data_IF_769262259334
#
_entry.id   IF_769262259334
#
_cell.length_a   1.000
_cell.length_b   1.000
_cell.length_c   1.000
_cell.angle_alpha   90.00
_cell.angle_beta   90.00
_cell.angle_gamma   90.00
#
_symmetry.space_group_name_H-M   'P 1'
#
loop_
_entity.id
_entity.type
_entity.pdbx_description
1 polymer ?
#
# COMPACT_ATOMS: atom_id res chain seq x y z
N UNK A 1 4.74 47.75 -27.28
CA UNK A 1 4.61 46.69 -25.68
C UNK A 1 4.00 45.84 -26.22
N UNK A 2 4.58 44.78 -26.59
CA UNK A 2 3.73 43.52 -27.22
C UNK A 2 3.94 42.78 -26.07
N UNK A 3 2.33 42.28 -25.42
CA UNK A 3 2.17 41.26 -24.53
C UNK A 3 2.75 39.79 -24.80
N UNK A 4 3.93 38.95 -24.55
CA UNK A 4 4.25 37.96 -25.10
C UNK A 4 4.21 37.39 -23.61
N UNK A 5 2.84 37.01 -23.10
CA UNK A 5 2.48 36.48 -22.33
C UNK A 5 3.07 34.29 -22.07
N UNK A 6 2.53 33.68 -22.91
CA UNK A 6 3.21 32.28 -23.47
C UNK A 6 4.27 31.98 -23.42
N UNK A 7 5.28 33.01 -24.13
CA UNK A 7 6.46 32.51 -24.76
C UNK A 7 7.44 32.90 -23.43
N UNK A 8 7.12 33.74 -22.48
CA UNK A 8 8.56 34.19 -21.47
C UNK A 8 7.73 33.00 -20.50
N UNK A 9 6.94 32.42 -19.90
CA UNK A 9 7.24 31.46 -19.05
C UNK A 9 7.09 29.81 -19.63
N UNK A 10 7.45 29.83 -20.99
CA UNK A 10 7.73 28.54 -21.58
C UNK A 10 8.94 28.11 -20.94
N UNK A 11 9.39 28.02 -20.19
CA UNK A 11 10.53 27.25 -19.48
C UNK A 11 10.34 26.99 -18.12
N UNK A 12 9.65 27.82 -17.47
CA UNK A 12 8.59 27.16 -16.00
C UNK A 12 7.84 26.31 -16.81
N UNK A 13 7.18 26.54 -17.56
CA UNK A 13 5.91 25.19 -18.28
C UNK A 13 6.57 23.84 -18.59
N UNK A 14 7.96 23.77 -19.26
CA UNK A 14 9.14 22.80 -19.66
C UNK A 14 9.27 22.19 -18.41
N UNK A 15 9.69 23.08 -17.21
CA UNK A 15 9.97 22.66 -15.93
C UNK A 15 8.66 21.74 -15.18
N UNK A 16 7.80 22.13 -15.35
CA UNK A 16 6.22 21.42 -14.73
C UNK A 16 5.87 20.52 -15.28
N UNK A 17 5.90 20.50 -17.17
CA UNK A 17 5.79 19.26 -17.48
C UNK A 17 7.05 18.17 -17.58
N UNK A 18 8.04 18.38 -17.37
CA UNK A 18 9.37 17.14 -16.41
C UNK A 18 9.09 16.68 -15.48
N UNK A 19 8.03 17.30 -14.16
CA UNK A 19 7.99 17.06 -12.98
C UNK A 19 7.04 16.58 -12.58
N UNK A 20 6.00 16.41 -13.86
CA UNK A 20 4.52 16.41 -13.19
C UNK A 20 3.88 15.51 -14.69
N UNK A 21 4.60 15.54 -15.77
CA UNK A 21 4.68 14.39 -16.90
C UNK A 21 2.91 14.55 -16.83
N UNK A 22 2.12 15.35 -17.44
CA UNK A 22 0.65 15.76 -17.59
C UNK A 22 0.41 14.93 -18.63
N UNK A 23 -1.05 14.45 -18.79
CA UNK A 23 -1.67 13.83 -20.22
C UNK A 23 -2.45 15.40 -20.94
N UNK A 24 -3.16 16.15 -19.96
CA UNK A 24 -3.63 17.19 -20.67
C UNK A 24 -3.22 18.62 -19.71
N UNK A 25 -2.83 19.79 -20.61
CA UNK A 25 -2.54 21.06 -19.91
C UNK A 25 -3.56 21.32 -20.56
N UNK A 26 -3.83 22.53 -20.07
CA UNK A 26 -5.23 23.56 -20.05
C UNK A 26 -4.79 24.52 -19.59
N UNK A 27 -4.25 25.97 -20.57
CA UNK A 27 -4.05 27.30 -20.40
C UNK A 27 -4.92 28.23 -20.68
N UNK A 28 -5.06 29.24 -19.78
CA UNK A 28 -5.77 30.65 -20.41
C UNK A 28 -4.86 31.97 -20.11
N UNK A 29 -4.76 32.56 -21.27
CA UNK A 29 -3.60 33.59 -21.48
C UNK A 29 -4.40 34.97 -22.37
N UNK A 30 -3.97 35.81 -21.78
CA UNK A 30 -4.74 37.18 -22.25
C UNK A 30 -4.15 37.86 -23.64
N UNK A 31 -3.81 36.78 -24.53
CA UNK A 31 -3.57 37.52 -25.81
C UNK A 31 -2.88 36.52 -26.65
N UNK A 32 -3.80 35.34 -27.14
CA UNK A 32 -3.30 34.63 -28.32
C UNK A 32 -3.23 35.11 -29.54
N UNK A 33 -2.59 35.35 -30.23
CA UNK A 33 -2.64 35.41 -31.76
C UNK A 33 -3.45 34.64 -32.30
N UNK A 34 -4.60 35.26 -33.51
CA UNK A 34 -5.27 34.45 -34.25
C UNK A 34 -4.82 33.08 -35.07
N UNK A 35 -5.34 31.71 -34.16
CA UNK A 35 -4.78 30.27 -35.05
C UNK A 35 -3.07 30.12 -34.76
N UNK A 36 -2.52 30.80 -33.93
CA UNK A 36 -1.19 30.82 -33.51
C UNK A 36 -1.38 29.88 -31.94
N UNK A 37 -0.82 28.58 -32.34
CA UNK A 37 -0.37 27.48 -31.14
C UNK A 37 0.84 27.59 -31.00
N UNK A 38 0.98 27.59 -29.64
CA UNK A 38 2.96 27.63 -29.50
C UNK A 38 3.67 26.08 -29.39
N UNK A 39 4.43 25.68 -29.87
CA UNK A 39 4.34 24.34 -30.00
C UNK A 39 5.27 24.10 -28.35
N UNK A 40 4.79 22.74 -28.16
CA UNK A 40 5.40 22.07 -27.05
C UNK A 40 5.33 20.96 -26.80
N UNK A 41 6.74 20.62 -27.20
CA UNK A 41 7.53 18.96 -27.26
C UNK A 41 6.90 17.79 -26.85
N UNK A 42 6.24 16.67 -27.78
CA UNK A 42 5.28 15.64 -27.42
C UNK A 42 4.00 16.12 -26.74
N UNK A 43 3.17 17.40 -27.10
CA UNK A 43 2.03 17.33 -27.05
C UNK A 43 0.97 18.20 -28.37
N UNK A 44 0.63 17.20 -28.74
CA UNK A 44 -0.88 18.11 -29.91
C UNK A 44 -1.68 19.39 -29.13
N UNK A 45 -1.42 20.78 -29.11
CA UNK A 45 -1.92 21.61 -29.13
C UNK A 45 -3.59 22.07 -29.61
N UNK A 46 -4.51 23.27 -29.49
CA UNK A 46 -5.84 22.83 -29.49
C UNK A 46 -5.84 24.43 -29.07
N UNK A 47 -6.07 25.55 -29.79
CA UNK A 47 -6.50 27.30 -29.17
C UNK A 47 -8.06 27.42 -29.75
N UNK A 48 -8.53 28.29 -28.79
CA UNK A 48 -9.73 29.71 -29.35
C UNK A 48 -9.41 30.58 -28.34
N UNK A 49 -9.31 31.64 -29.51
CA UNK A 49 -8.97 33.02 -29.60
C UNK A 49 -10.58 33.64 -29.46
N UNK A 50 -11.06 34.74 -28.95
CA UNK A 50 -11.68 35.47 -28.91
C UNK A 50 -11.85 36.60 -30.30
N UNK A 51 -12.84 36.76 -31.87
CA UNK A 51 -12.94 37.25 -32.68
C UNK A 51 -12.89 38.72 -32.42
N UNK A 52 -13.21 39.56 -31.68
CA UNK A 52 -13.59 41.12 -31.03
C UNK A 52 -11.81 41.64 -30.74
N UNK A 53 -11.95 42.65 -31.76
CA UNK A 53 -10.84 43.54 -32.08
C UNK A 53 -10.94 45.12 -30.80
N UNK A 54 -10.22 45.51 -30.21
CA UNK A 54 -10.04 46.26 -29.12
C UNK A 54 -9.51 46.45 -28.00
N UNK A 55 -9.50 45.60 -27.01
CA UNK A 55 -9.10 45.08 -25.74
C UNK A 55 -8.16 43.73 -25.73
N UNK A 56 -7.61 43.91 -24.38
CA UNK A 56 -7.03 42.20 -24.57
C UNK A 56 -8.37 41.24 -24.00
N UNK A 57 -8.28 40.63 -25.08
CA UNK A 57 -9.07 39.52 -24.69
C UNK A 57 -8.36 38.08 -24.57
N UNK A 58 -9.04 37.33 -23.40
CA UNK A 58 -8.50 35.76 -22.88
C UNK A 58 -8.66 35.11 -24.11
N UNK A 59 -7.64 33.91 -24.43
CA UNK A 59 -8.22 32.77 -25.06
C UNK A 59 -7.99 31.82 -24.15
N UNK A 60 -7.95 30.68 -24.57
CA UNK A 60 -7.80 29.34 -23.85
C UNK A 60 -6.94 28.27 -24.98
N UNK A 61 -6.23 27.45 -24.22
CA UNK A 61 -5.66 26.63 -25.41
C UNK A 61 -5.49 25.09 -24.36
N UNK A 62 -5.84 24.15 -24.85
CA UNK A 62 -5.46 22.49 -24.69
C UNK A 62 -4.44 21.58 -25.09
N UNK A 63 -3.32 21.65 -24.23
CA UNK A 63 -2.32 20.75 -25.27
C UNK A 63 -2.38 19.21 -24.09
N UNK A 64 -2.61 18.32 -25.79
CA UNK A 64 -3.42 16.80 -25.48
C UNK A 64 -1.40 16.02 -26.11
N UNK A 65 -1.05 15.15 -24.57
CA UNK A 65 0.27 14.40 -25.21
C UNK A 65 -0.02 14.22 -27.02
N UNK A 66 0.84 13.89 -27.80
CA UNK A 66 0.84 13.69 -28.87
C UNK A 66 0.55 12.14 -29.65
N UNK A 67 0.81 11.26 -28.54
CA UNK A 67 0.68 10.27 -28.45
C UNK A 67 -1.23 9.53 -28.43
N UNK A 68 -1.80 10.66 -27.26
CA UNK A 68 -3.44 10.27 -26.91
C UNK A 68 -4.11 10.86 -28.10
N UNK A 69 -4.78 10.14 -28.92
CA UNK A 69 -5.62 10.37 -29.89
C UNK A 69 -6.51 11.46 -29.17
N UNK A 70 -6.73 12.86 -30.32
CA UNK A 70 -7.55 14.04 -29.30
C UNK A 70 -8.07 14.52 -31.23
N UNK A 71 -9.22 15.43 -31.16
CA UNK A 71 -9.57 15.79 -32.34
C UNK A 71 -10.77 17.00 -31.87
N UNK A 72 -10.61 18.05 -32.79
CA UNK A 72 -11.57 19.19 -32.02
C UNK A 72 -12.98 18.82 -32.35
N UNK A 73 -14.20 19.64 -31.62
CA UNK A 73 -15.36 19.80 -31.46
C UNK A 73 -15.85 21.15 -31.58
N UNK A 74 -16.27 21.30 -32.74
CA UNK A 74 -17.41 22.31 -32.62
C UNK A 74 -18.31 22.89 -32.60
N UNK A 75 -18.29 23.38 -30.96
CA UNK A 75 -20.09 23.52 -30.21
C UNK A 75 -20.65 24.58 -30.69
N UNK A 76 -21.22 24.79 -31.16
CA UNK A 76 -22.38 26.17 -31.32
C UNK A 76 -23.10 26.26 -30.02
N UNK A 77 -22.06 27.30 -29.31
CA UNK A 77 -22.27 27.84 -27.78
C UNK A 77 -21.97 29.28 -27.74
N UNK A 78 -23.08 30.46 -27.23
CA UNK A 78 -22.59 31.63 -26.85
C UNK A 78 -21.51 31.80 -25.65
N UNK A 79 -21.54 30.76 -24.99
CA UNK A 79 -20.10 30.22 -24.00
C UNK A 79 -19.11 29.81 -24.71
N UNK A 80 -17.94 30.15 -24.33
CA UNK A 80 -16.50 29.89 -24.35
C UNK A 80 -15.99 28.53 -24.28
N UNK A 81 -16.77 27.46 -24.82
CA UNK A 81 -16.28 26.11 -24.37
C UNK A 81 -15.64 25.66 -25.40
N UNK A 82 -13.97 25.30 -25.09
CA UNK A 82 -13.03 24.47 -25.28
C UNK A 82 -13.78 22.68 -25.29
N UNK A 83 -14.23 21.89 -25.42
CA UNK A 83 -14.44 19.84 -25.14
C UNK A 83 -13.31 19.69 -26.29
N UNK A 84 -12.44 19.36 -25.37
CA UNK A 84 -11.66 18.28 -25.98
C UNK A 84 -12.43 17.00 -25.36
N UNK A 85 -12.89 16.07 -26.34
CA UNK A 85 -13.38 14.59 -25.60
C UNK A 85 -12.36 14.02 -25.90
N UNK A 86 -11.03 14.05 -24.80
CA UNK A 86 -10.54 12.54 -24.88
C UNK A 86 -11.72 11.15 -24.86
N UNK A 87 -11.48 10.65 -25.86
CA UNK A 87 -12.12 9.43 -25.26
C UNK A 87 -11.06 8.95 -24.89
N UNK A 88 -11.22 9.31 -23.21
CA UNK A 88 -11.33 8.31 -22.15
C UNK A 88 -11.88 7.17 -22.17
N UNK A 89 -11.32 5.97 -23.13
CA UNK A 89 -11.18 5.16 -22.88
C UNK A 89 -10.13 4.97 -21.42
N UNK A 90 -11.76 5.48 -20.38
CA UNK A 90 -11.29 4.55 -18.63
C UNK A 90 -11.36 3.64 -19.32
N UNK A 91 -10.44 2.33 -19.69
CA UNK A 91 -9.82 1.32 -19.38
C UNK A 91 -9.73 1.58 -17.92
N UNK A 92 -10.87 1.15 -17.66
CA UNK A 92 -11.41 0.84 -16.27
C UNK A 92 -9.64 0.08 -15.92
N UNK A 93 -8.74 1.03 -14.95
CA UNK A 93 -8.40 0.45 -14.25
C UNK A 93 -8.84 -0.19 -12.96
N UNK A 94 -9.69 -1.50 -13.75
CA UNK A 94 -9.62 -1.81 -12.68
C UNK A 94 -8.77 -2.45 -12.30
N UNK A 95 -8.50 -3.21 -10.83
CA UNK A 95 -7.37 -3.84 -10.48
C UNK A 95 -7.13 -5.47 -11.60
N UNK A 96 -7.04 -4.71 -12.90
CA UNK A 96 -7.16 -5.83 -14.18
C UNK A 96 -6.06 -4.90 -15.04
N UNK A 97 -5.39 -4.25 -14.63
CA UNK A 97 -3.96 -3.87 -14.91
C UNK A 97 -3.17 -4.82 -14.16
N UNK A 98 -2.33 -5.44 -14.50
CA UNK A 98 -1.95 -6.69 -13.94
C UNK A 98 -2.91 -7.88 -13.70
N UNK A 99 -3.41 -8.42 -14.48
CA UNK A 99 -3.66 -9.48 -15.08
C UNK A 99 -2.25 -9.66 -15.69
N UNK A 100 -1.22 -11.06 -14.73
CA UNK A 100 -0.41 -10.89 -15.68
C UNK A 100 -0.42 -11.37 -17.11
N UNK A 101 -0.11 -10.35 -17.97
CA UNK A 101 0.65 -11.15 -19.52
C UNK A 101 0.79 -12.52 -18.87
N UNK A 102 0.45 -13.86 -19.80
CA UNK A 102 0.53 -15.36 -19.49
C UNK A 102 2.13 -15.34 -19.07
N UNK A 103 1.80 -15.73 -17.30
CA UNK A 103 3.05 -15.95 -16.53
C UNK A 103 3.73 -17.08 -17.32
N UNK A 104 5.40 -17.07 -17.35
CA UNK A 104 5.67 -18.71 -18.06
C UNK A 104 6.92 -18.19 -16.98
N UNK A 105 7.49 -18.93 -16.18
CA UNK A 105 8.20 -19.55 -15.06
C UNK A 105 9.03 -20.68 -16.03
N UNK A 106 10.30 -20.44 -15.85
CA UNK A 106 11.84 -21.55 -16.19
C UNK A 106 11.95 -22.25 -15.07
N UNK A 107 11.91 -23.58 -14.85
CA UNK A 107 13.04 -24.14 -13.85
C UNK A 107 13.46 -24.95 -14.53
N UNK A 108 14.84 -26.33 -14.12
CA UNK A 108 15.22 -27.35 -14.17
C UNK A 108 14.34 -28.68 -14.98
N UNK A 109 13.00 -28.08 -14.92
CA UNK A 109 12.21 -28.97 -15.39
C UNK A 109 11.45 -28.66 -17.01
N UNK A 110 12.16 -27.06 -17.72
CA UNK A 110 11.28 -26.93 -18.55
C UNK A 110 10.43 -25.41 -18.28
N UNK A 111 10.24 -24.51 -19.46
CA UNK A 111 9.08 -23.66 -19.24
C UNK A 111 8.04 -24.01 -19.43
N UNK A 112 7.05 -23.63 -18.17
CA UNK A 112 5.63 -23.72 -18.39
C UNK A 112 4.68 -22.12 -17.72
N UNK A 113 3.94 -22.37 -19.24
CA UNK A 113 2.88 -21.14 -19.05
C UNK A 113 1.72 -21.86 -18.74
N UNK A 114 1.14 -23.18 -18.14
CA UNK A 114 -0.24 -23.51 -17.46
C UNK A 114 -0.74 -22.51 -16.27
N UNK A 115 -1.51 -22.00 -16.10
CA UNK A 115 -1.78 -21.19 -15.34
C UNK A 115 -1.84 -21.79 -13.93
N UNK A 116 -2.44 -23.35 -13.93
CA UNK A 116 -2.53 -24.18 -12.54
C UNK A 116 -1.21 -24.20 -11.71
N UNK A 117 -0.48 -24.82 -13.06
CA UNK A 117 1.29 -25.30 -12.84
C UNK A 117 2.14 -23.93 -12.39
N UNK A 118 2.18 -23.25 -12.67
CA UNK A 118 2.30 -21.93 -12.82
C UNK A 118 2.17 -21.37 -11.39
N UNK A 119 0.51 -21.30 -10.50
CA UNK A 119 0.39 -20.59 -9.21
C UNK A 119 0.85 -21.81 -8.50
N UNK A 120 0.78 -23.09 -8.88
CA UNK A 120 1.91 -24.09 -7.95
C UNK A 120 2.98 -24.09 -7.89
N UNK A 121 3.73 -23.18 -8.73
CA UNK A 121 5.09 -23.56 -8.51
C UNK A 121 5.75 -22.63 -7.84
N UNK A 122 5.33 -20.99 -8.16
CA UNK A 122 4.69 -19.92 -7.37
C UNK A 122 4.53 -20.30 -6.03
N UNK A 123 3.35 -21.22 -5.93
CA UNK A 123 3.06 -20.90 -4.27
C UNK A 123 4.18 -21.86 -3.71
N UNK A 124 5.05 -22.72 -4.06
CA UNK A 124 5.68 -23.53 -3.02
C UNK A 124 6.77 -23.16 -3.11
N UNK A 125 7.33 -22.24 -3.87
CA UNK A 125 8.05 -21.39 -3.62
C UNK A 125 7.78 -20.03 -2.54
N UNK A 126 6.97 -19.59 -2.49
CA UNK A 126 6.44 -18.80 -1.21
C UNK A 126 6.26 -19.39 0.16
N UNK A 127 6.09 -20.75 -0.02
CA UNK A 127 5.25 -21.25 0.78
C UNK A 127 7.18 -21.57 1.57
N UNK A 128 8.09 -21.98 0.64
CA UNK A 128 9.26 -22.09 1.61
C UNK A 128 9.83 -20.85 2.40
N UNK A 129 9.24 -19.46 1.28
CA UNK A 129 9.60 -18.41 2.41
C UNK A 129 8.73 -18.20 3.41
N UNK A 130 7.99 -18.74 3.95
CA UNK A 130 6.75 -18.48 5.07
C UNK A 130 7.11 -19.79 5.48
N UNK A 131 8.64 -20.56 5.61
CA UNK A 131 8.41 -22.00 6.39
C UNK A 131 9.99 -21.42 7.11
N UNK A 132 10.27 -22.15 7.95
CA UNK A 132 11.43 -22.15 8.97
C UNK A 132 13.03 -22.29 7.78
N UNK A 133 12.55 -22.75 6.32
CA UNK A 133 13.73 -23.06 5.66
C UNK A 133 14.48 -21.69 5.54
N UNK A 134 13.38 -20.54 5.38
CA UNK A 134 13.73 -18.92 4.94
C UNK A 134 15.19 -18.99 6.44
N UNK A 135 15.30 -19.37 7.84
CA UNK A 135 16.09 -19.40 8.46
C UNK A 135 17.08 -20.08 8.36
N UNK A 136 18.46 -19.44 9.03
CA UNK A 136 19.57 -20.16 9.24
C UNK A 136 19.31 -21.14 10.16
N UNK A 137 19.50 -22.23 10.21
CA UNK A 137 19.89 -23.50 11.23
C UNK A 137 20.17 -23.20 12.45
N UNK A 138 21.10 -22.75 12.76
CA UNK A 138 22.21 -22.11 13.48
C UNK A 138 21.06 -21.55 14.63
N UNK A 139 20.16 -20.42 13.99
CA UNK A 139 19.42 -19.66 14.76
C UNK A 139 18.23 -20.50 14.83
N UNK A 140 17.65 -21.53 14.06
CA UNK A 140 16.56 -22.29 14.38
C UNK A 140 16.51 -22.85 15.71
N UNK A 141 17.98 -23.79 16.06
CA UNK A 141 18.47 -24.82 16.75
C UNK A 141 18.74 -24.18 18.29
N UNK A 142 19.44 -22.66 17.98
CA UNK A 142 20.33 -22.26 19.11
C UNK A 142 19.07 -21.38 20.09
N UNK A 143 18.01 -20.18 19.04
CA UNK A 143 17.05 -19.48 19.39
C UNK A 143 15.51 -20.10 19.39
N UNK A 144 15.32 -20.07 18.28
CA UNK A 144 14.23 -20.06 17.86
C UNK A 144 13.18 -21.25 18.66
N UNK A 145 13.21 -22.59 18.74
CA UNK A 145 13.31 -23.50 19.21
C UNK A 145 13.25 -23.46 20.73
N UNK A 146 13.96 -22.79 21.52
CA UNK A 146 14.24 -22.91 22.70
C UNK A 146 13.18 -21.73 23.06
N UNK A 147 13.47 -20.65 22.36
CA UNK A 147 11.93 -19.45 22.67
C UNK A 147 10.92 -19.75 22.54
N UNK A 148 10.20 -20.30 21.72
CA UNK A 148 9.13 -21.03 21.09
C UNK A 148 8.38 -22.40 22.31
N UNK A 149 9.56 -22.57 23.25
CA UNK A 149 9.48 -23.77 23.88
C UNK A 149 8.65 -22.94 25.66
N UNK A 150 9.40 -21.58 26.04
CA UNK A 150 9.05 -20.50 26.70
C UNK A 150 7.43 -19.89 26.81
N UNK A 151 6.82 -20.71 27.94
CA UNK A 151 5.30 -19.42 27.62
C UNK A 151 5.67 -18.18 27.91
N UNK A 152 4.60 -17.74 26.87
CA UNK A 152 4.39 -15.95 27.23
C UNK A 152 3.92 -15.47 28.40
N UNK A 153 3.98 -14.78 29.05
CA UNK A 153 4.32 -14.13 30.33
C UNK A 153 3.97 -12.76 30.07
N UNK A 154 2.85 -12.11 30.74
CA UNK A 154 2.22 -10.89 30.88
C UNK A 154 2.44 -10.09 32.10
N UNK A 155 2.84 -8.87 32.28
CA UNK A 155 3.23 -7.87 33.53
C UNK A 155 2.30 -7.18 33.31
N UNK A 156 1.71 -6.48 32.78
CA UNK A 156 0.82 -5.36 32.39
C UNK A 156 -0.47 -5.39 32.84
N UNK A 157 -0.83 -4.50 33.70
CA UNK A 157 -2.05 -4.80 34.37
C UNK A 157 -3.02 -4.50 33.57
N UNK A 158 -4.15 -5.22 33.48
CA UNK A 158 -5.36 -5.21 32.35
C UNK A 158 -6.14 -4.14 32.84
N UNK A 159 -5.88 -3.58 34.18
CA UNK A 159 -7.30 -2.29 34.47
C UNK A 159 -6.25 -1.08 34.60
N UNK A 160 -5.61 -1.23 34.09
CA UNK A 160 -4.87 0.27 33.70
C UNK A 160 -5.95 0.72 32.51
N UNK A 161 -5.87 2.62 32.75
CA UNK A 161 -6.80 3.16 31.84
C UNK A 161 -7.01 2.79 30.18
N UNK A 162 -5.38 3.01 29.68
CA UNK A 162 -4.91 2.70 28.34
C UNK A 162 -5.11 1.39 28.01
N UNK A 163 -5.49 -0.07 28.87
CA UNK A 163 -5.64 -0.91 28.23
C UNK A 163 -6.93 -1.62 28.81
N UNK A 164 -7.64 -0.90 29.19
CA UNK A 164 -8.84 -0.43 29.36
C UNK A 164 -9.39 -0.36 28.13
N UNK A 165 -9.39 0.64 27.94
CA UNK A 165 -9.86 1.57 26.71
C UNK A 165 -9.53 0.89 25.25
N UNK A 166 -7.95 0.28 25.80
CA UNK A 166 -7.89 -0.28 24.23
C UNK A 166 -8.43 -2.02 23.77
N UNK A 167 -9.23 -2.37 24.68
CA UNK A 167 -9.67 -3.55 24.78
C UNK A 167 -11.28 -3.56 24.96
N UNK A 168 -12.02 -2.30 24.74
CA UNK A 168 -13.01 -1.91 24.99
C UNK A 168 -13.86 -2.41 23.57
N UNK A 169 -15.58 -2.81 23.87
CA UNK A 169 -15.84 -3.02 22.53
C UNK A 169 -15.97 -2.06 21.46
N UNK A 170 -16.19 -2.34 20.66
CA UNK A 170 -16.46 -1.66 19.40
C UNK A 170 -17.84 -1.23 19.15
N UNK A 171 -17.73 0.28 18.71
CA UNK A 171 -18.79 1.18 18.65
C UNK A 171 -19.26 0.89 17.04
N UNK A 172 -20.65 1.22 16.46
CA UNK A 172 -20.93 1.59 15.38
C UNK A 172 -19.96 2.68 14.75
N UNK A 173 -20.10 3.79 15.85
CA UNK A 173 -19.22 4.70 15.09
C UNK A 173 -17.99 4.47 14.76
N UNK A 174 -16.75 3.65 15.51
CA UNK A 174 -15.81 3.57 14.99
C UNK A 174 -15.91 2.57 13.55
N UNK A 175 -16.57 2.25 13.66
CA UNK A 175 -16.58 0.92 12.62
C UNK A 175 -17.17 1.59 11.10
N UNK A 176 -18.16 2.83 11.30
CA UNK A 176 -18.59 4.15 10.43
C UNK A 176 -17.16 4.61 10.21
N UNK A 177 -16.10 5.35 10.34
CA UNK A 177 -14.99 5.53 10.77
C UNK A 177 -14.01 4.66 9.93
N UNK A 178 -14.05 3.66 10.03
CA UNK A 178 -12.87 3.35 9.53
C UNK A 178 -13.34 2.64 8.41
N UNK A 179 -14.83 2.34 8.22
CA UNK A 179 -15.77 1.81 6.45
C UNK A 179 -15.60 3.41 5.50
N UNK A 180 -15.02 4.69 6.07
CA UNK A 180 -15.37 5.39 5.26
C UNK A 180 -13.78 6.24 4.69
N UNK A 181 -12.67 5.62 5.43
CA UNK A 181 -11.19 5.34 4.78
C UNK A 181 -11.04 3.74 3.75
N UNK A 182 -11.87 3.14 3.90
CA UNK A 182 -11.68 1.88 2.63
C UNK A 182 -12.47 1.90 1.38
N UNK A 183 -11.38 2.32 0.51
CA UNK A 183 -11.75 2.29 -1.01
C UNK A 183 -12.20 1.06 -1.45
N UNK A 184 -13.14 0.75 -2.82
CA UNK A 184 -13.26 -0.51 -3.52
C UNK A 184 -12.38 -0.48 -4.23
N UNK A 185 -11.80 -2.08 -3.80
CA UNK A 185 -10.70 -2.46 -4.16
C UNK A 185 -10.88 -4.06 -4.17
N UNK A 186 -9.99 -4.91 -4.99
CA UNK A 186 -9.78 -5.98 -5.00
C UNK A 186 -10.48 -7.15 -4.10
N UNK A 187 -11.29 -7.84 -4.07
CA UNK A 187 -12.12 -8.78 -2.78
C UNK A 187 -10.95 -9.75 -2.30
N UNK A 188 -10.95 -10.55 -1.13
CA UNK A 188 -10.30 -11.65 -0.74
C UNK A 188 -11.11 -13.08 -1.10
N UNK A 189 -10.37 -13.99 -0.93
CA UNK A 189 -11.73 -15.34 -1.56
C UNK A 189 -12.92 -15.19 -1.47
N UNK A 190 -13.77 -14.19 -0.39
CA UNK A 190 -15.15 -14.85 -0.28
C UNK A 190 -15.64 -13.37 -1.62
N UNK A 191 -14.72 -12.84 -2.59
CA UNK A 191 -15.33 -12.18 -3.58
C UNK A 191 -15.66 -11.11 -3.60
N UNK A 192 -16.67 -10.48 -2.07
CA UNK A 192 -16.96 -9.32 -1.76
C UNK A 192 -16.21 -8.61 -1.79
N UNK A 193 -16.34 -7.37 -2.50
CA UNK A 193 -15.64 -6.10 -2.94
C UNK A 193 -16.53 -5.13 -1.29
N UNK A 194 -15.73 -3.95 -0.99
CA UNK A 194 -16.06 -3.11 -0.37
C UNK A 194 -17.14 -1.67 -0.75
N UNK A 195 -17.72 -2.22 -1.85
CA UNK A 195 -18.76 -1.29 -2.83
C UNK A 195 -20.18 -1.78 -2.21
N UNK A 196 -20.20 -3.25 -1.88
CA UNK A 196 -21.10 -4.10 -1.46
C UNK A 196 -21.11 -3.72 0.46
N UNK A 197 -20.35 -3.75 0.90
CA UNK A 197 -19.96 -3.19 2.29
C UNK A 197 -20.55 -1.69 2.19
N UNK A 198 -20.19 -0.29 1.72
CA UNK A 198 -20.54 0.80 1.67
C UNK A 198 -22.11 0.81 1.37
N UNK A 199 -22.73 0.09 0.47
CA UNK A 199 -24.09 -0.08 0.37
C UNK A 199 -25.23 -0.98 1.25
N UNK A 200 -24.58 -1.40 2.27
CA UNK A 200 -25.33 -2.13 3.14
C UNK A 200 -25.56 -1.38 4.13
N UNK A 201 -27.89 -1.97 4.53
CA UNK A 201 -28.45 -1.09 5.19
C UNK A 201 -27.97 -1.00 6.89
N UNK A 202 -28.87 -0.38 7.78
CA UNK A 202 -28.62 -0.04 8.54
C UNK A 202 -28.95 -1.27 9.87
N UNK A 203 -29.70 -2.42 9.42
CA UNK A 203 -30.05 -3.53 10.29
C UNK A 203 -29.10 -4.40 9.80
N UNK A 204 -28.16 -4.64 8.67
CA UNK A 204 -26.98 -5.46 8.28
C UNK A 204 -25.60 -4.93 8.70
N UNK A 205 -25.52 -3.76 8.65
CA UNK A 205 -24.63 -3.40 9.71
C UNK A 205 -24.29 -3.37 11.51
N UNK A 206 -25.68 -3.15 11.28
CA UNK A 206 -25.75 -3.70 13.14
C UNK A 206 -25.50 -5.13 13.44
N UNK A 207 -25.89 -5.91 12.42
CA UNK A 207 -25.52 -7.29 12.53
C UNK A 207 -24.21 -7.67 12.15
N UNK A 208 -23.48 -6.68 11.85
CA UNK A 208 -21.67 -7.00 11.41
C UNK A 208 -21.38 -6.52 12.94
N UNK A 209 -21.49 -5.69 13.47
CA UNK A 209 -21.29 -4.84 14.51
C UNK A 209 -21.51 -5.98 15.85
N UNK A 210 -22.24 -6.82 15.76
CA UNK A 210 -22.45 -7.48 16.82
C UNK A 210 -21.54 -8.87 16.43
N UNK A 211 -21.38 -9.44 15.37
CA UNK A 211 -20.40 -10.31 14.81
C UNK A 211 -18.71 -9.93 15.55
N UNK A 212 -18.24 -8.27 14.84
CA UNK A 212 -17.30 -8.05 15.11
C UNK A 212 -17.17 -8.35 17.14
N UNK A 213 -18.10 -7.65 17.74
CA UNK A 213 -18.04 -7.54 18.67
C UNK A 213 -17.51 -9.07 19.74
N UNK A 214 -18.39 -9.98 19.13
CA UNK A 214 -18.54 -11.64 19.53
C UNK A 214 -16.96 -11.78 19.11
N UNK A 215 -16.16 -11.75 17.72
CA UNK A 215 -15.18 -12.35 17.65
C UNK A 215 -14.14 -11.59 18.32
N UNK A 216 -13.85 -10.15 19.09
CA UNK A 216 -13.15 -9.03 19.35
C UNK A 216 -13.01 -9.73 21.07
N UNK A 217 -14.39 -10.37 21.54
CA UNK A 217 -14.32 -10.75 23.23
C UNK A 217 -14.20 -12.14 23.14
N UNK A 218 -14.67 -12.93 22.34
CA UNK A 218 -13.79 -14.05 22.10
C UNK A 218 -12.50 -14.80 21.66
N UNK A 219 -11.70 -13.44 21.05
CA UNK A 219 -10.57 -13.96 20.27
C UNK A 219 -10.32 -14.83 19.56
N UNK A 220 -11.38 -15.09 18.85
CA UNK A 220 -11.03 -16.02 17.50
C UNK A 220 -11.89 -15.54 16.39
N UNK A 221 -10.99 -15.55 15.17
CA UNK A 221 -11.02 -15.19 13.90
C UNK A 221 -11.94 -16.49 13.18
N UNK A 222 -12.97 -16.34 12.31
CA UNK A 222 -13.56 -17.45 11.78
C UNK A 222 -12.05 -17.91 10.39
N UNK A 223 -12.19 -19.66 10.15
CA UNK A 223 -11.39 -20.18 9.71
C UNK A 223 -10.74 -19.40 8.22
N UNK A 224 -12.43 -19.08 7.40
CA UNK A 224 -12.41 -18.55 6.44
C UNK A 224 -11.57 -16.94 6.43
N UNK A 225 -11.49 -16.36 7.46
CA UNK A 225 -10.64 -15.09 7.75
C UNK A 225 -9.18 -15.50 7.52
N UNK A 226 -8.52 -16.41 8.11
CA UNK A 226 -7.52 -16.78 7.86
C UNK A 226 -6.90 -17.34 6.91
N UNK A 227 -7.82 -17.79 6.02
CA UNK A 227 -7.35 -18.04 4.34
C UNK A 227 -7.13 -16.58 3.39
N UNK A 228 -6.17 -16.57 2.56
CA UNK A 228 -5.67 -15.21 1.90
C UNK A 228 -5.36 -15.91 0.25
N UNK A 229 -5.73 -15.08 -0.70
CA UNK A 229 -5.47 -15.23 -1.79
C UNK A 229 -4.27 -14.81 -2.07
N UNK A 230 -3.46 -15.00 -2.65
CA UNK A 230 -2.08 -14.27 -3.20
C UNK A 230 -1.98 -13.91 -4.48
N UNK A 231 -1.92 -12.91 -5.06
CA UNK A 231 -1.63 -12.44 -6.39
C UNK A 231 -0.16 -12.04 -6.69
N UNK A 232 0.11 -13.19 -7.38
CA UNK A 232 1.96 -12.30 -7.88
C UNK A 232 2.21 -11.51 -8.45
N UNK A 233 2.76 -10.36 -7.96
CA UNK A 233 2.96 -9.21 -8.35
C UNK A 233 4.66 -9.22 -8.31
N UNK A 234 4.86 -8.95 -9.94
CA UNK A 234 6.45 -8.78 -10.98
C UNK A 234 7.06 -7.34 -9.93
N UNK A 235 8.16 -7.87 -9.20
CA UNK A 235 9.74 -6.97 -8.98
C UNK A 235 9.85 -6.35 -9.93
N UNK A 236 10.02 -4.62 -10.71
CA UNK A 236 10.61 -4.02 -11.49
C UNK A 236 12.01 -4.15 -11.42
N UNK A 237 12.27 -4.64 -12.71
CA UNK A 237 13.61 -5.11 -13.18
C UNK A 237 14.06 -6.59 -12.59
N UNK A 238 13.28 -7.17 -11.86
CA UNK A 238 13.38 -8.92 -12.06
C UNK A 238 13.22 -9.63 -13.04
N UNK A 239 13.76 -10.61 -13.54
CA UNK A 239 13.31 -12.03 -14.37
C UNK A 239 11.89 -12.41 -14.26
N UNK A 240 11.15 -12.15 -15.26
CA UNK A 240 9.66 -12.30 -14.87
C UNK A 240 9.28 -13.87 -15.20
N UNK A 241 10.58 -14.54 -15.40
CA UNK A 241 10.18 -16.20 -16.29
C UNK A 241 10.63 -16.90 -14.40
N UNK A 242 11.12 -16.29 -13.17
CA UNK A 242 11.92 -16.93 -12.75
C UNK A 242 10.92 -16.32 -10.98
N UNK A 243 10.93 -17.74 -10.00
CA UNK A 243 9.22 -17.32 -8.91
C UNK A 243 10.04 -16.15 -8.09
N UNK A 244 11.54 -16.02 -8.15
CA UNK A 244 12.44 -15.12 -7.24
C UNK A 244 11.61 -13.46 -7.57
N UNK A 245 11.31 -13.76 -8.91
CA UNK A 245 10.86 -12.03 -9.25
C UNK A 245 9.75 -11.61 -8.66
N UNK A 246 8.54 -12.36 -7.93
CA UNK A 246 7.53 -11.97 -7.68
C UNK A 246 7.58 -11.84 -6.44
N UNK A 247 6.45 -10.70 -5.80
CA UNK A 247 5.84 -10.80 -4.35
C UNK A 247 4.78 -11.15 -4.12
N UNK A 248 4.23 -11.82 -3.07
CA UNK A 248 3.02 -11.96 -2.84
C UNK A 248 1.93 -11.36 -2.37
N UNK A 249 1.12 -10.52 -3.09
CA UNK A 249 0.29 -9.58 -2.48
C UNK A 249 -0.60 -10.29 -2.10
N UNK A 250 -1.49 -10.43 -0.63
CA UNK A 250 -2.18 -11.04 -0.40
C UNK A 250 -3.11 -10.08 -0.23
N UNK A 251 -4.53 -11.02 -0.92
CA UNK A 251 -6.06 -10.05 -0.72
C UNK A 251 -6.91 -11.67 0.81
N UNK A 252 -6.91 -10.68 1.60
CA UNK A 252 -7.95 -11.06 2.62
C UNK A 252 -9.04 -10.23 2.25
N UNK A 253 -10.24 -11.78 2.79
CA UNK A 253 -11.64 -11.37 2.94
C UNK A 253 -11.88 -9.79 3.15
N UNK A 254 -13.05 -8.39 2.95
CA UNK A 254 -13.19 -7.24 3.18
C UNK A 254 -13.32 -7.25 4.14
N UNK A 255 -14.38 -7.78 5.11
CA UNK A 255 -15.13 -7.56 6.04
C UNK A 255 -13.74 -8.30 7.27
N UNK A 256 -12.64 -9.17 6.99
CA UNK A 256 -11.84 -9.06 7.74
C UNK A 256 -10.60 -8.01 7.99
N UNK A 257 -10.41 -7.02 6.48
CA UNK A 257 -9.69 -6.33 6.37
C UNK A 257 -10.41 -4.56 7.04
N UNK A 258 -11.19 -4.73 7.13
CA UNK A 258 -12.54 -3.68 8.03
C UNK A 258 -12.13 -4.11 9.23
N UNK A 259 -12.72 -4.65 10.09
CA UNK A 259 -12.32 -5.13 11.56
C UNK A 259 -10.68 -5.01 11.23
N UNK A 260 -9.76 -5.65 11.25
CA UNK A 260 -8.51 -5.25 11.31
C UNK A 260 -8.10 -3.58 11.20
N UNK A 261 -8.62 -2.87 10.39
CA UNK A 261 -8.58 -1.38 10.07
C UNK A 261 -8.74 -1.25 11.60
N UNK A 262 -10.22 -1.48 11.51
CA UNK A 262 -10.75 -1.03 13.98
C UNK A 262 -9.47 -0.84 14.58
N UNK A 263 -9.12 -2.24 14.54
CA UNK A 263 -8.11 -2.95 15.54
C UNK A 263 -6.90 -2.18 15.59
N UNK A 264 -6.36 -1.56 14.20
CA UNK A 264 -4.63 -1.50 13.91
C UNK A 264 -5.23 -0.07 14.05
N UNK A 265 -6.59 0.64 14.17
CA UNK A 265 -6.32 2.55 14.51
C UNK A 265 -5.96 2.00 15.78
N UNK A 266 -6.80 1.41 16.71
CA UNK A 266 -6.49 1.28 18.26
C UNK A 266 -5.53 1.66 18.67
N UNK A 267 -4.48 0.21 18.52
CA UNK A 267 -3.41 -0.23 18.32
C UNK A 267 -2.42 1.16 17.83
N UNK A 268 -2.29 1.56 16.68
CA UNK A 268 -1.57 2.69 16.10
C UNK A 268 -1.46 4.02 17.32
N UNK A 269 -3.10 4.43 17.26
CA UNK A 269 -2.90 5.28 18.26
C UNK A 269 -2.25 5.11 19.91
N UNK A 270 -2.54 3.75 20.23
CA UNK A 270 -1.99 3.25 21.46
C UNK A 270 -0.51 3.05 21.72
N UNK A 271 0.25 2.73 20.50
CA UNK A 271 1.47 2.74 20.43
C UNK A 271 2.37 4.11 20.31
N UNK A 272 1.33 4.86 19.65
CA UNK A 272 2.30 6.10 19.09
C UNK A 272 1.76 7.02 20.95
N UNK A 273 0.54 7.22 21.36
CA UNK A 273 0.67 7.82 22.52
C UNK A 273 1.48 7.58 23.69
N UNK A 274 1.70 6.08 23.57
CA UNK A 274 2.93 5.92 24.61
C UNK A 274 4.14 5.62 24.45
N UNK A 275 4.65 6.63 23.40
CA UNK A 275 5.53 6.66 22.69
C UNK A 275 6.71 5.05 22.24
N UNK A 276 5.74 4.03 22.19
CA UNK A 276 6.47 2.64 21.92
C UNK A 276 7.41 2.59 20.89
N UNK A 277 6.74 3.02 20.04
CA UNK A 277 7.79 2.91 18.31
C UNK A 277 8.82 3.55 18.17
N UNK A 278 9.53 3.42 18.38
CA UNK A 278 11.17 4.00 18.18
C UNK A 278 11.13 5.58 17.49
N UNK A 279 11.41 6.61 17.95
CA UNK A 279 11.64 7.72 17.00
C UNK A 279 12.23 7.59 15.60
N UNK A 280 13.11 7.03 15.84
CA UNK A 280 14.22 7.19 14.46
C UNK A 280 13.52 6.11 13.80
N UNK A 281 12.26 5.52 13.59
CA UNK A 281 11.75 4.85 12.40
C UNK A 281 10.58 5.91 12.27
N UNK A 282 10.33 6.01 10.77
CA UNK A 282 9.35 6.74 9.86
C UNK A 282 8.24 6.33 8.73
N UNK A 283 8.78 5.53 8.88
CA UNK A 283 8.04 4.15 7.80
C UNK A 283 6.69 4.26 8.23
N UNK A 284 5.47 4.29 7.49
CA UNK A 284 4.26 3.65 7.91
C UNK A 284 3.58 4.39 8.83
N UNK A 285 4.15 5.40 9.75
CA UNK A 285 3.49 6.33 10.75
C UNK A 285 2.78 7.02 10.58
N UNK A 286 1.66 7.32 11.19
CA UNK A 286 0.92 8.94 10.99
C UNK A 286 2.04 10.07 11.31
N UNK A 287 1.57 11.30 10.21
CA UNK A 287 2.79 12.15 10.69
C UNK A 287 3.78 12.25 10.46
N UNK A 288 4.55 10.98 9.79
CA UNK A 288 6.20 10.98 9.10
C UNK A 288 6.42 10.98 7.80
N UNK A 289 7.19 11.14 7.22
CA UNK A 289 7.42 10.69 5.46
C UNK A 289 8.85 10.48 5.55
N UNK A 290 9.29 10.06 4.07
CA UNK A 290 10.26 10.09 3.95
C UNK A 290 11.17 11.16 3.47
N UNK A 291 10.69 12.46 3.43
CA UNK A 291 11.24 13.96 3.73
C UNK A 291 12.00 13.82 5.18
N UNK A 292 11.30 13.32 6.30
CA UNK A 292 11.75 13.72 7.30
C UNK A 292 13.12 12.86 7.86
N UNK A 293 13.40 11.74 6.99
CA UNK A 293 14.65 10.99 7.04
C UNK A 293 15.82 11.71 6.05
N UNK A 294 15.38 12.66 5.10
CA UNK A 294 16.23 12.99 4.08
C UNK A 294 16.67 14.67 5.07
N UNK A 295 15.51 14.81 5.56
CA UNK A 295 16.50 15.92 6.02
C UNK A 295 17.34 15.64 7.62
N UNK A 296 17.23 14.22 7.95
CA UNK A 296 18.32 14.18 9.15
C UNK A 296 19.48 13.70 8.49
N UNK A 297 19.53 13.20 7.22
CA UNK A 297 20.59 13.15 6.26
C UNK A 297 21.49 13.89 5.61
N UNK A 298 20.46 15.15 5.03
CA UNK A 298 21.37 16.43 5.10
C UNK A 298 21.70 17.33 5.77
N UNK A 299 21.03 17.65 7.37
CA UNK A 299 21.85 17.88 8.29
C UNK A 299 22.70 17.13 9.19
N UNK A 300 23.05 15.68 8.92
CA UNK A 300 24.10 14.87 9.24
C UNK A 300 25.59 15.33 8.04
N UNK A 301 25.44 15.46 6.89
CA UNK A 301 26.09 15.76 5.80
C UNK A 301 26.75 17.39 6.07
N UNK A 302 25.58 18.45 6.24
CA UNK A 302 26.24 19.58 6.64
C UNK A 302 26.59 19.53 7.39
N UNK A 303 26.47 19.54 8.90
CA UNK A 303 27.44 19.40 9.73
C UNK A 303 28.87 18.41 10.02
N UNK A 304 29.06 17.52 8.77
CA UNK A 304 30.05 16.99 8.90
C UNK A 304 31.00 17.50 7.81
N UNK A 305 30.56 18.65 6.77
CA UNK A 305 31.49 19.36 5.87
C UNK A 305 31.52 20.43 6.55
N UNK A 306 30.94 21.20 7.40
CA UNK A 306 31.59 22.38 8.41
C UNK A 306 32.30 21.97 9.11
N UNK A 307 32.54 20.52 9.85
CA UNK A 307 33.89 20.20 10.69
C UNK A 307 34.85 19.54 10.49
N UNK A 308 34.56 19.63 8.61
CA UNK A 308 35.90 18.83 7.59
C UNK A 308 35.50 17.46 8.44
N UNK A 309 35.09 17.04 8.75
CA UNK A 309 34.88 15.24 8.91
C UNK A 309 34.04 14.42 7.94
N UNK A 310 34.65 12.95 7.74
CA UNK A 310 34.22 12.26 6.89
C UNK A 310 32.77 11.73 7.25
N UNK A 311 31.70 11.81 6.45
CA UNK A 311 30.55 11.09 6.93
C UNK A 311 30.20 9.82 6.13
N UNK A 312 30.34 9.09 6.28
CA UNK A 312 30.15 7.54 5.59
C UNK A 312 28.61 6.69 6.21
N UNK A 313 28.29 6.53 5.43
CA UNK A 313 26.47 5.86 5.34
C UNK A 313 26.71 4.89 4.73
N UNK A 314 25.94 3.50 5.79
CA UNK A 314 25.86 2.28 5.62
C UNK A 314 23.85 1.99 5.14
N UNK A 315 23.02 1.48 3.90
CA UNK A 315 22.09 1.43 3.91
C UNK A 315 21.90 0.02 3.72
N UNK A 316 20.76 -0.45 4.25
CA UNK A 316 20.55 -2.04 4.46
C UNK A 316 19.34 -2.68 4.07
N UNK A 317 19.27 -3.43 3.25
CA UNK A 317 18.12 -3.78 3.11
C UNK A 317 17.29 -5.12 3.59
N UNK A 318 16.28 -5.59 4.41
CA UNK A 318 15.95 -6.78 4.78
C UNK A 318 14.98 -7.57 3.38
N UNK A 319 15.90 -8.49 2.67
CA UNK A 319 15.82 -9.70 1.90
C UNK A 319 14.54 -10.00 2.61
N UNK A 320 12.82 -10.25 1.90
CA UNK A 320 11.72 -10.65 2.31
C UNK A 320 11.15 -10.27 3.41
N UNK A 321 11.18 -8.89 3.97
CA UNK A 321 11.24 -8.75 5.11
C UNK A 321 9.70 -9.13 5.84
N UNK A 322 8.40 -8.99 5.18
CA UNK A 322 7.29 -9.62 5.48
C UNK A 322 7.13 -11.41 5.45
N UNK A 323 7.53 -11.82 4.65
CA UNK A 323 7.36 -13.17 4.48
C UNK A 323 8.63 -13.96 5.53
N UNK A 324 9.88 -13.42 6.34
CA UNK A 324 10.26 -13.57 7.08
C UNK A 324 9.80 -13.51 8.55
N UNK A 325 9.31 -12.82 8.68
CA UNK A 325 8.55 -12.24 10.18
C UNK A 325 8.27 -13.51 11.74
N UNK A 326 8.95 -13.46 12.00
CA UNK A 326 8.83 -14.33 12.92
C UNK A 326 7.55 -14.08 14.34
N UNK A 327 6.99 -15.05 13.97
CA UNK A 327 5.47 -14.61 14.79
C UNK A 327 5.53 -14.74 15.93
N UNK A 328 6.37 -15.86 16.44
CA UNK A 328 6.31 -15.96 18.49
C UNK A 328 7.53 -14.95 18.77
N UNK A 329 8.02 -13.77 18.15
CA UNK A 329 8.90 -12.64 18.74
C UNK A 329 7.78 -11.48 18.42
N UNK A 330 7.01 -11.63 17.80
CA UNK A 330 6.07 -10.19 17.48
C UNK A 330 5.00 -10.45 18.85
N UNK A 331 4.87 -11.63 19.12
CA UNK A 331 3.65 -12.13 20.42
C UNK A 331 4.34 -11.47 21.74
N UNK A 332 5.48 -12.03 22.03
CA UNK A 332 6.84 -11.86 23.19
C UNK A 332 6.70 -10.29 23.25
N UNK A 333 7.23 -9.55 21.82
CA UNK A 333 6.90 -8.14 22.06
C UNK A 333 5.83 -7.59 22.77
N UNK A 334 4.80 -8.15 22.01
CA UNK A 334 3.16 -7.43 21.98
C UNK A 334 2.97 -7.93 24.22
N UNK A 335 3.29 -8.95 24.61
CA UNK A 335 2.89 -9.47 25.84
C UNK A 335 3.77 -8.38 26.80
N UNK A 336 5.05 -8.02 26.55
CA UNK A 336 5.43 -6.91 26.79
C UNK A 336 5.08 -5.33 27.20
N UNK A 337 3.59 -4.87 26.29
CA UNK A 337 3.53 -3.87 26.03
C UNK A 337 1.61 -4.21 26.44
N UNK A 338 1.52 -5.08 26.17
CA UNK A 338 -0.37 -5.25 26.26
C UNK A 338 -0.45 -6.36 27.38
N UNK A 339 -1.32 -5.79 28.12
CA UNK A 339 -2.17 -6.71 29.02
C UNK A 339 -2.98 -7.72 28.23
N UNK A 340 -2.99 -9.16 28.78
CA UNK A 340 -3.37 -9.92 28.46
C UNK A 340 -5.29 -9.63 28.11
N UNK A 341 -5.65 -9.98 27.29
CA UNK A 341 -6.93 -9.29 26.61
C UNK A 341 -6.67 -9.33 24.78
N UNK A 342 -8.46 -8.82 24.77
CA UNK A 342 -8.84 -8.95 23.14
C UNK A 342 -8.48 -8.47 22.34
N UNK A 343 -7.14 -7.29 22.02
CA UNK A 343 -6.29 -6.93 21.63
C UNK A 343 -5.37 -7.99 21.32
N UNK A 344 -4.82 -8.85 22.78
CA UNK A 344 -3.11 -9.69 22.37
C UNK A 344 -4.17 -10.89 21.86
N UNK A 345 -5.11 -11.23 21.94
CA UNK A 345 -5.84 -12.49 21.86
C UNK A 345 -6.46 -12.19 20.17
N UNK A 346 -7.03 -11.30 19.39
CA UNK A 346 -6.84 -11.45 18.16
C UNK A 346 -5.80 -11.17 17.48
N UNK A 347 -4.70 -10.44 18.37
CA UNK A 347 -3.12 -10.76 17.32
C UNK A 347 -2.82 -12.02 17.38
N UNK A 348 -2.56 -12.22 17.85
CA UNK A 348 -2.10 -13.96 18.50
C UNK A 348 -2.95 -14.95 17.52
N UNK A 349 -4.65 -14.71 17.15
CA UNK A 349 -5.37 -15.38 16.28
C UNK A 349 -5.30 -15.06 15.28
N UNK A 350 -5.05 -14.21 14.86
CA UNK A 350 -4.79 -13.74 12.84
C UNK A 350 -3.54 -13.82 12.65
N UNK A 351 -2.37 -14.15 13.38
CA UNK A 351 -1.13 -14.91 13.06
C UNK A 351 -0.99 -16.49 12.90
N UNK A 352 -2.04 -17.12 13.87
CA UNK A 352 -1.95 -18.35 13.54
C UNK A 352 -2.83 -19.21 12.34
N UNK A 353 -2.32 -20.45 12.06
CA UNK A 353 -3.12 -21.45 11.39
C UNK A 353 -3.46 -20.95 10.11
N UNK A 354 -2.59 -19.80 9.53
CA UNK A 354 -2.86 -18.80 8.22
C UNK A 354 -2.53 -19.80 7.29
N UNK A 355 -3.69 -20.16 5.93
CA UNK A 355 -3.51 -20.52 4.73
C UNK A 355 -3.49 -19.28 3.31
N UNK A 356 -2.79 -20.31 2.65
CA UNK A 356 -2.95 -19.14 1.27
C UNK A 356 -2.71 -20.35 -0.21
N UNK A 357 -3.64 -19.18 -0.99
CA UNK A 357 -3.54 -20.38 -2.73
C UNK A 357 -3.08 -18.58 -3.27
N UNK A 358 -2.21 -19.33 -4.21
CA UNK A 358 -1.68 -19.12 -5.28
C UNK A 358 -2.86 -18.76 -6.62
N UNK A 359 -2.96 -17.49 -7.57
CA UNK A 359 -4.00 -17.00 -7.87
C UNK A 359 -3.69 -16.63 -9.45
N UNK A 360 -3.23 -17.01 -10.34
CA UNK A 360 -2.52 -16.89 -11.73
C UNK A 360 -3.81 -17.05 -12.53
N UNK A 361 -4.00 -15.83 -13.42
CA UNK A 361 -5.68 -15.58 -14.06
C UNK A 361 -6.08 -16.24 -13.80
N UNK A 362 -7.25 -17.54 -14.36
CA UNK A 362 -8.49 -17.85 -13.27
C UNK A 362 -8.29 -19.09 -12.72
N UNK A 363 -6.62 -20.04 -12.72
CA UNK A 363 -6.45 -20.93 -11.92
C UNK A 363 -5.98 -20.80 -10.16
N UNK A 364 -5.92 -21.50 -9.53
CA UNK A 364 -5.24 -21.66 -8.30
C UNK A 364 -4.58 -22.46 -7.91
N UNK A 365 -3.69 -22.59 -7.15
CA UNK A 365 -2.56 -23.67 -6.42
C UNK A 365 -3.28 -24.09 -5.48
N UNK A 366 -2.86 -25.23 -5.11
CA UNK A 366 -3.66 -25.84 -3.92
C UNK A 366 -3.32 -24.94 -2.75
N UNK A 367 -4.15 -25.16 -1.23
CA UNK A 367 -3.67 -24.36 -0.43
C UNK A 367 -2.62 -24.93 0.22
N UNK A 368 -1.80 -23.76 0.66
CA UNK A 368 -0.35 -23.75 1.27
C UNK A 368 -0.66 -23.11 2.88
N UNK A 369 -0.17 -23.48 4.10
CA UNK A 369 0.03 -23.21 5.29
C UNK A 369 1.31 -22.09 5.17
N UNK A 370 1.19 -21.17 6.05
CA UNK A 370 1.92 -19.89 6.22
C UNK A 370 2.13 -20.19 7.94
N UNK A 371 3.38 -20.25 7.59
CA UNK A 371 3.94 -20.76 9.08
C UNK A 371 4.68 -19.37 10.01
N UNK A 372 5.49 -18.90 9.20
CA UNK A 372 6.48 -17.51 9.51
C UNK A 372 5.44 -15.93 8.46
N UNK A 373 5.93 -15.09 8.68
CA UNK A 373 5.36 -14.03 7.82
C UNK A 373 4.36 -13.44 8.15
N UNK A 374 4.00 -12.01 7.49
CA UNK A 374 2.31 -11.19 8.02
C UNK A 374 2.20 -11.28 6.54
N UNK A 375 0.81 -11.14 6.47
CA UNK A 375 -0.11 -11.25 4.92
C UNK A 375 0.66 -9.74 4.66
N UNK A 376 1.10 -9.77 2.99
CA UNK A 376 1.47 -8.39 2.41
C UNK A 376 0.08 -7.87 2.20
N UNK A 377 -0.55 -6.69 2.57
CA UNK A 377 -1.56 -6.19 1.90
C UNK A 377 -2.33 -6.01 2.99
N UNK A 378 -2.22 -6.52 4.31
CA UNK A 378 -2.94 -6.31 5.73
C UNK A 378 -2.23 -4.87 6.32
N UNK A 379 -3.67 -4.32 6.73
CA UNK A 379 -3.09 -2.96 7.35
C UNK A 379 -2.33 -3.22 9.07
N UNK A 380 -2.66 -3.71 9.27
CA UNK A 380 -2.55 -4.50 11.03
C UNK A 380 -0.86 -5.38 10.64
N UNK A 381 -1.00 -5.72 9.71
CA UNK A 381 0.18 -6.86 9.22
C UNK A 381 1.63 -5.75 9.40
N UNK A 382 1.27 -4.50 9.04
CA UNK A 382 2.30 -3.21 8.89
C UNK A 382 2.81 -2.86 10.22
N UNK A 383 1.95 -2.64 10.82
CA UNK A 383 2.10 -2.38 12.49
C UNK A 383 2.73 -3.23 12.96
N UNK A 384 2.36 -4.72 12.80
CA UNK A 384 2.69 -5.91 13.66
C UNK A 384 4.48 -5.54 13.32
N UNK A 385 4.92 -5.47 11.97
CA UNK A 385 6.32 -5.45 11.68
C UNK A 385 6.83 -4.45 12.09
N UNK A 386 6.28 -3.38 12.50
CA UNK A 386 7.41 -1.88 12.92
C UNK A 386 7.57 -2.65 14.47
N UNK A 387 6.73 -3.18 14.71
CA UNK A 387 7.07 -3.87 16.11
C UNK A 387 8.31 -4.54 16.63
N UNK A 388 7.95 -5.32 15.08
CA UNK A 388 9.10 -6.50 14.89
C UNK A 388 10.10 -6.20 14.96
N UNK A 389 11.02 -5.12 14.53
CA UNK A 389 11.94 -4.57 13.76
C UNK A 389 12.42 -3.20 15.02
N UNK A 390 11.09 -2.76 15.53
CA UNK A 390 11.29 -1.90 16.81
C UNK A 390 13.01 -1.43 17.50
N UNK A 391 13.16 -2.61 17.79
CA UNK A 391 14.69 -2.68 18.67
C UNK A 391 15.75 -2.67 17.89
N UNK A 392 15.79 -2.92 17.12
CA UNK A 392 16.81 -2.93 15.59
C UNK A 392 17.65 -1.43 15.92
N UNK A 393 16.88 -0.33 15.86
CA UNK A 393 18.01 0.67 16.51
C UNK A 393 18.34 0.69 17.34
N UNK A 394 18.34 0.33 18.42
CA UNK A 394 19.31 -0.12 19.56
C UNK A 394 20.28 -1.02 19.68
N UNK A 395 19.66 -2.12 18.79
CA UNK A 395 21.18 -3.05 18.54
C UNK A 395 22.07 -2.70 17.31
N UNK A 396 21.86 -2.08 16.50
CA UNK A 396 23.12 -1.29 15.70
C UNK A 396 23.46 0.02 15.65
N UNK A 397 22.84 0.72 17.24
CA UNK A 397 23.97 1.55 17.66
C UNK A 397 25.05 1.25 17.97
N UNK A 398 26.56 1.72 17.41
CA UNK A 398 27.70 1.29 18.11
C UNK A 398 28.06 1.99 18.86
#
# INVERSE_FOLDING_TARGET
MEHKGFSKKKDELELIIQDHNPQIICLQESNFKENYIAPLKNYKGYSKNRLEVGRASGGTSIYVKAFIPSHTLNILSDLEVLTAISTLTVVYSDLLKQIPEEIHITDASGTTSDPKRVAQKIGSYFQDNFSDKIYKQQFINEIKTKAENIPITFNINPLCPAQISLNDSFSIKEMKVALAKCRCKSPGPDRIPYCFIHNLGKTARNYLLHLYITIWTLGTLPNNWKRGTIIPILKPGKNKHSVEGYRPITLLNTMTKWMEKIINTRLIWFLEKNNIINKEQSGFRPSRSTIDNLHVIKSKTDLALENKQTLRMLSLDISKAYDSVWKHRVLVILSKILAYGNMYNYINDFLIDRHFQVKVSNSFSTPFPQQNGIPQGSSLAVTIFLLAINDIVETIRL
#
